data_IF_890336561943
#
_entry.id   IF_890336561943
#
_cell.length_a   1.000
_cell.length_b   1.000
_cell.length_c   1.000
_cell.angle_alpha   90.00
_cell.angle_beta   90.00
_cell.angle_gamma   90.00
#
_symmetry.space_group_name_H-M   'P 1'
#
loop_
_entity.id
_entity.type
_entity.pdbx_description
1 polymer ?
#
# COMPACT_ATOMS: atom_id res chain seq x y z
N UNK A 1 -5.94 -25.87 -8.32
CA UNK A 1 -5.86 -24.61 -8.10
C UNK A 1 -4.88 -23.68 -8.85
N UNK A 2 -4.72 -24.30 -9.90
CA UNK A 2 -3.87 -23.46 -11.26
C UNK A 2 -5.25 -23.28 -12.37
N UNK A 3 -6.32 -23.74 -11.97
CA UNK A 3 -7.66 -23.10 -12.84
C UNK A 3 -8.41 -22.12 -12.22
N UNK A 4 -8.30 -20.65 -11.90
CA UNK A 4 -8.81 -19.90 -11.50
C UNK A 4 -8.64 -18.59 -12.21
N UNK A 5 -7.85 -19.10 -13.08
CA UNK A 5 -7.12 -17.97 -14.29
C UNK A 5 -5.89 -18.25 -14.82
N UNK A 6 -6.17 -19.06 -15.80
CA UNK A 6 -4.36 -19.33 -16.48
C UNK A 6 -3.86 -18.45 -17.26
N UNK A 7 -4.52 -17.44 -17.89
CA UNK A 7 -4.12 -16.19 -18.70
C UNK A 7 -3.50 -15.09 -17.39
N UNK A 8 -4.44 -15.03 -16.11
CA UNK A 8 -4.00 -14.05 -14.97
C UNK A 8 -2.38 -14.69 -14.41
N UNK A 9 -2.24 -15.57 -14.33
CA UNK A 9 -1.10 -16.23 -13.94
C UNK A 9 0.44 -15.65 -14.90
N UNK A 10 0.05 -16.22 -15.96
CA UNK A 10 1.07 -16.24 -17.24
C UNK A 10 1.13 -14.79 -17.58
N UNK A 11 0.12 -13.52 -17.51
CA UNK A 11 0.54 -12.19 -17.40
C UNK A 11 1.09 -11.62 -15.89
N UNK A 12 1.00 -12.14 -14.80
CA UNK A 12 1.59 -11.72 -13.24
C UNK A 12 3.04 -11.94 -13.53
N UNK A 13 3.35 -13.60 -14.26
CA UNK A 13 4.68 -14.00 -14.51
C UNK A 13 5.42 -13.35 -15.18
N UNK A 14 4.77 -12.94 -16.40
CA UNK A 14 5.55 -11.98 -17.76
C UNK A 14 6.09 -10.79 -17.24
N UNK A 15 5.00 -10.11 -16.57
CA UNK A 15 5.23 -8.62 -15.67
C UNK A 15 6.39 -8.60 -14.78
N UNK A 16 6.56 -9.65 -13.74
CA UNK A 16 7.85 -10.23 -12.90
C UNK A 16 8.65 -10.51 -13.59
N UNK A 17 8.84 -11.28 -14.72
CA UNK A 17 10.22 -11.54 -15.56
C UNK A 17 10.53 -10.26 -15.91
N UNK A 18 10.11 -9.68 -16.58
CA UNK A 18 10.23 -7.99 -17.04
C UNK A 18 11.04 -7.06 -15.94
N UNK A 19 10.23 -6.95 -15.22
CA UNK A 19 10.67 -6.21 -13.71
C UNK A 19 12.71 -6.99 -13.54
N UNK A 20 12.48 -8.06 -13.45
CA UNK A 20 13.53 -8.54 -12.35
C UNK A 20 14.65 -8.49 -13.71
N UNK A 21 14.64 -8.61 -15.26
CA UNK A 21 15.39 -8.27 -16.29
C UNK A 21 15.81 -6.83 -16.29
N UNK A 22 14.83 -6.03 -16.38
CA UNK A 22 15.32 -4.44 -15.63
C UNK A 22 16.24 -4.01 -14.76
N UNK A 23 16.07 -5.05 -13.29
CA UNK A 23 16.74 -4.56 -11.79
C UNK A 23 17.91 -4.96 -12.12
N UNK A 24 18.24 -6.21 -13.15
CA UNK A 24 19.56 -7.14 -12.95
C UNK A 24 20.80 -5.89 -13.97
N UNK A 25 19.94 -4.69 -14.78
CA UNK A 25 20.67 -4.06 -15.65
C UNK A 25 21.64 -3.28 -14.65
N UNK A 26 23.56 -3.78 -14.74
CA UNK A 26 24.37 -2.92 -13.61
C UNK A 26 24.29 -1.67 -14.14
N UNK A 27 24.10 -0.93 -13.30
CA UNK A 27 24.04 1.22 -13.23
C UNK A 27 22.34 1.16 -13.19
N UNK A 28 21.65 -0.01 -13.20
CA UNK A 28 20.06 0.49 -12.99
C UNK A 28 20.27 1.34 -11.25
N UNK A 29 19.22 2.80 -11.34
CA UNK A 29 19.15 3.36 -10.82
C UNK A 29 18.46 2.98 -9.18
N UNK A 30 18.21 1.59 -8.49
CA UNK A 30 17.61 0.81 -7.74
C UNK A 30 17.25 1.86 -7.02
N UNK A 31 18.16 2.63 -5.89
CA UNK A 31 17.43 3.61 -5.04
C UNK A 31 16.39 4.42 -5.69
N UNK A 32 16.59 4.72 -6.57
CA UNK A 32 15.44 5.81 -6.64
C UNK A 32 14.26 4.94 -7.18
N UNK A 33 14.00 3.84 -8.16
CA UNK A 33 12.92 3.01 -8.04
C UNK A 33 12.65 2.30 -6.84
N UNK A 34 13.17 2.18 -5.70
CA UNK A 34 12.69 1.78 -4.32
C UNK A 34 12.31 3.15 -3.65
N UNK A 35 12.63 4.26 -4.05
CA UNK A 35 12.02 5.34 -3.34
C UNK A 35 10.89 5.77 -3.77
N UNK A 36 10.60 5.91 -5.42
CA UNK A 36 9.30 5.75 -5.96
C UNK A 36 8.50 4.97 -5.42
N UNK A 37 8.30 3.46 -5.70
CA UNK A 37 7.90 2.57 -4.93
C UNK A 37 7.19 3.11 -3.72
N UNK A 38 8.20 2.64 -2.94
CA UNK A 38 7.81 3.43 -1.45
C UNK A 38 7.30 4.60 -1.27
N UNK A 39 7.38 5.46 -1.53
CA UNK A 39 6.25 7.14 -1.86
C UNK A 39 5.30 6.40 -2.40
N UNK A 40 5.04 5.42 -3.50
CA UNK A 40 3.38 5.07 -3.89
C UNK A 40 2.56 4.34 -2.62
N UNK A 41 3.48 3.44 -2.38
CA UNK A 41 3.32 2.27 -1.16
C UNK A 41 2.78 3.08 -0.09
N UNK A 42 3.38 4.24 0.70
CA UNK A 42 3.40 4.91 1.58
C UNK A 42 1.91 5.66 1.82
N UNK A 43 1.60 6.36 0.55
CA UNK A 43 0.55 7.02 0.22
C UNK A 43 -0.41 6.05 0.52
N UNK A 44 -0.44 4.63 -0.88
CA UNK A 44 -1.40 3.85 -1.06
C UNK A 44 -2.13 3.38 1.20
N UNK A 45 -1.40 2.91 1.42
CA UNK A 45 -1.75 2.68 2.85
C UNK A 45 -2.67 3.02 3.79
N UNK A 46 -2.71 4.47 3.64
CA UNK A 46 -3.66 5.47 4.51
C UNK A 46 -5.14 5.72 3.63
N UNK A 47 -4.49 5.45 2.14
CA UNK A 47 -5.88 5.71 1.45
C UNK A 47 -6.77 4.01 1.69
N UNK A 48 -6.42 2.90 1.68
CA UNK A 48 -6.53 1.91 2.03
C UNK A 48 -7.16 1.50 3.11
N UNK A 49 -6.63 1.73 4.08
CA UNK A 49 -7.15 2.38 5.58
C UNK A 49 -8.32 3.07 5.74
N UNK A 50 -8.20 4.12 4.99
CA UNK A 50 -9.31 4.84 5.26
C UNK A 50 -10.17 4.56 4.36
N UNK A 51 -10.32 3.71 3.20
CA UNK A 51 -11.33 2.88 2.43
C UNK A 51 -12.07 1.89 3.30
N UNK A 52 -10.95 1.11 3.84
CA UNK A 52 -11.69 0.00 4.81
C UNK A 52 -12.16 0.20 5.78
N UNK A 53 -11.94 1.27 6.57
CA UNK A 53 -12.97 2.18 8.05
C UNK A 53 -14.27 2.45 7.32
N UNK A 54 -14.22 3.05 6.22
CA UNK A 54 -15.10 3.56 5.92
C UNK A 54 -16.76 2.08 5.28
N UNK A 55 -15.98 1.18 4.76
CA UNK A 55 -16.46 0.11 4.49
C UNK A 55 -16.87 -0.61 5.99
N UNK A 56 -16.17 -1.08 6.58
CA UNK A 56 -16.33 -1.50 7.92
C UNK A 56 -17.45 -0.78 8.76
N UNK A 57 -17.26 0.75 8.59
CA UNK A 57 -18.43 1.40 9.26
C UNK A 57 -19.65 1.56 8.70
N UNK A 58 -20.20 0.83 7.23
CA UNK A 58 -21.26 1.02 6.29
C UNK A 58 -22.31 -0.32 7.01
N UNK A 59 -22.84 0.18 7.84
CA UNK A 59 -24.21 -1.24 7.95
C UNK A 59 -24.84 -1.57 6.73
N UNK A 60 -24.25 -0.93 5.81
CA UNK A 60 -25.50 -1.43 4.14
C UNK A 60 -24.63 -2.15 3.59
N UNK A 61 -23.10 -2.85 4.10
CA UNK A 61 -21.94 -3.60 3.89
C UNK A 61 -21.84 -4.95 4.52
N UNK A 62 -21.72 -4.08 6.06
CA UNK A 62 -21.28 -5.76 7.35
C UNK A 62 -22.58 -5.73 7.75
N UNK A 63 -23.64 -4.91 7.44
CA UNK A 63 -25.38 -5.61 8.25
C UNK A 63 -25.16 -5.13 10.25
N UNK A 64 -25.20 -6.38 10.97
CA UNK A 64 -25.52 -6.14 11.98
C UNK A 64 -24.25 -5.64 13.08
N UNK A 65 -23.04 -6.46 11.97
CA UNK A 65 -21.44 -6.41 12.62
C UNK A 65 -20.80 -5.14 12.50
N UNK A 66 -21.09 -3.93 12.61
CA UNK A 66 -20.56 -3.09 12.39
C UNK A 66 -19.43 -2.60 13.43
N UNK A 67 -18.65 -1.77 12.98
CA UNK A 67 -17.56 -1.45 14.24
C UNK A 67 -18.06 -0.35 15.53
N UNK A 68 -18.19 -1.23 16.59
CA UNK A 68 -18.23 0.34 17.92
C UNK A 68 -17.86 1.21 17.78
N UNK A 69 -17.75 2.93 18.51
CA UNK A 69 -17.43 3.51 18.18
C UNK A 69 -15.58 3.25 18.66
N UNK A 70 -15.67 2.46 19.69
CA UNK A 70 -14.07 2.33 20.41
C UNK A 70 -13.06 2.03 19.30
N UNK A 71 -13.67 0.69 18.30
CA UNK A 71 -12.93 0.21 16.99
C UNK A 71 -12.89 1.13 16.13
N UNK A 72 -13.89 2.03 15.85
CA UNK A 72 -13.72 3.70 15.06
C UNK A 72 -12.49 4.39 15.56
N UNK A 73 -12.49 4.69 16.80
CA UNK A 73 -11.29 5.32 17.26
C UNK A 73 -10.04 4.74 17.24
N UNK A 74 -9.83 3.11 17.58
CA UNK A 74 -8.39 2.97 17.24
C UNK A 74 -8.48 2.63 15.39
N UNK A 75 -8.84 2.76 14.55
CA UNK A 75 -9.53 2.64 13.33
C UNK A 75 -8.40 4.30 12.75
N UNK A 76 -8.96 5.01 13.52
CA UNK A 76 -8.96 6.90 13.33
C UNK A 76 -7.20 7.16 13.61
N UNK A 77 -6.90 6.60 14.65
CA UNK A 77 -5.92 6.46 15.28
C UNK A 77 -4.72 5.81 14.75
N UNK A 78 -4.95 4.04 14.03
CA UNK A 78 -3.95 4.08 13.19
C UNK A 78 -4.22 4.66 11.90
N UNK A 79 -4.87 4.86 11.20
CA UNK A 79 -4.62 6.20 10.05
C UNK A 79 -4.02 7.20 10.51
N UNK A 80 -4.01 8.04 11.70
CA UNK A 80 -3.25 8.96 11.77
C UNK A 80 -1.68 8.80 12.45
N UNK A 81 -1.45 7.54 12.98
CA UNK A 81 -0.30 7.33 13.07
C UNK A 81 0.37 6.85 11.65
N UNK A 82 -0.34 6.02 10.71
CA UNK A 82 0.51 6.21 9.85
C UNK A 82 0.63 6.72 8.44
N UNK A 83 -0.74 8.01 8.22
CA UNK A 83 -0.25 9.38 8.02
C UNK A 83 1.09 9.68 8.33
N UNK A 84 1.54 10.33 9.68
CA UNK A 84 2.61 10.93 10.63
C UNK A 84 3.59 10.42 9.99
N UNK A 85 3.60 8.92 10.32
CA UNK A 85 5.01 7.84 9.95
C UNK A 85 4.68 8.12 8.03
N UNK A 86 4.41 8.35 7.67
CA UNK A 86 4.44 8.43 6.06
C UNK A 86 5.30 9.77 5.53
N UNK A 87 4.25 10.30 6.15
CA UNK A 87 5.09 11.81 5.89
C UNK A 87 6.12 12.45 6.72
N UNK A 88 6.58 11.99 7.69
CA UNK A 88 8.01 11.69 7.76
C UNK A 88 9.23 11.14 7.10
N UNK A 89 8.62 9.70 6.86
CA UNK A 89 9.45 9.22 6.12
C UNK A 89 9.37 9.61 4.65
N UNK A 90 8.85 10.23 3.94
CA UNK A 90 8.40 11.43 2.91
C UNK A 90 9.69 12.42 3.07
N UNK A 91 9.45 13.56 4.44
CA UNK A 91 10.10 14.94 4.47
C UNK A 91 11.82 13.94 5.18
N UNK A 92 12.13 13.19 5.20
CA UNK A 92 13.16 12.75 6.00
C UNK A 92 14.52 12.83 4.77
N UNK A 93 14.24 12.57 3.43
CA UNK A 93 14.75 12.09 2.63
C UNK A 93 15.15 13.49 2.17
N UNK A 94 14.03 14.55 2.06
CA UNK A 94 14.20 15.54 1.37
C UNK A 94 14.53 17.02 2.26
N UNK A 95 14.95 16.92 3.39
CA UNK A 95 15.51 17.95 4.45
C UNK A 95 17.00 17.14 4.63
N UNK A 96 17.22 16.18 3.63
CA UNK A 96 18.96 16.44 3.79
C UNK A 96 19.28 15.56 4.73
N UNK A 97 18.34 14.92 5.65
CA UNK A 97 18.35 14.07 7.13
C UNK A 97 18.80 12.64 6.76
N UNK A 98 19.76 12.08 5.86
CA UNK A 98 19.85 10.98 5.13
C UNK A 98 20.75 11.29 3.97
#
# INVERSE_FOLDING_TARGET
KWEEAPEFYVLYTIILLIGMAIILIPNAPLIAITLWTQIINGILLPVVLVCMILLVNNKKIMGEHVNKPLANLIGWTAVIVLVSLSVILLLMPILGIG
#
